data_IF_149306164787
#
_entry.id   IF_149306164787
#
_cell.length_a   1.000
_cell.length_b   1.000
_cell.length_c   1.000
_cell.angle_alpha   90.00
_cell.angle_beta   90.00
_cell.angle_gamma   90.00
#
_symmetry.space_group_name_H-M   'P 1'
#
loop_
_entity.id
_entity.type
_entity.pdbx_description
1 polymer ?
#
# COMPACT_ATOMS: atom_id res chain seq x y z
N UNK A 1 30.45 6.55 28.31
CA UNK A 1 29.70 5.85 27.41
C UNK A 1 28.56 5.49 28.64
N UNK A 2 27.59 6.86 28.60
CA UNK A 2 26.12 6.50 29.55
C UNK A 2 24.85 5.95 28.40
N UNK A 3 24.93 4.85 27.99
CA UNK A 3 23.93 4.15 27.57
C UNK A 3 22.78 3.97 28.57
N UNK A 4 21.50 4.94 28.43
CA UNK A 4 20.90 4.62 28.82
C UNK A 4 19.92 3.71 28.97
N UNK A 5 20.12 2.27 29.05
CA UNK A 5 19.48 0.79 28.38
C UNK A 5 18.32 1.09 29.15
N UNK A 6 17.16 1.76 29.94
CA UNK A 6 16.28 1.94 30.54
C UNK A 6 15.22 2.07 29.69
N UNK A 7 15.30 2.83 28.68
CA UNK A 7 14.38 2.71 27.94
C UNK A 7 13.64 2.55 26.76
N UNK A 8 14.55 1.46 25.97
CA UNK A 8 14.79 0.59 25.20
C UNK A 8 13.36 -1.00 25.64
N UNK A 9 13.68 -1.54 26.59
CA UNK A 9 13.05 -2.84 27.83
C UNK A 9 11.25 -2.45 27.55
N UNK A 10 10.79 -0.55 28.06
CA UNK A 10 9.88 -0.32 28.06
C UNK A 10 9.12 -0.01 26.63
N UNK A 11 9.73 0.59 25.97
CA UNK A 11 9.47 0.80 24.50
C UNK A 11 9.24 -0.65 23.42
N UNK A 12 9.75 -1.70 23.49
CA UNK A 12 9.59 -2.64 23.00
C UNK A 12 8.49 -3.47 23.19
N UNK A 13 7.87 -3.42 24.14
CA UNK A 13 6.36 -4.45 25.57
C UNK A 13 5.31 -3.28 24.51
N UNK A 14 5.88 -1.72 24.82
CA UNK A 14 4.57 -1.16 23.93
C UNK A 14 4.72 -1.14 22.98
N UNK A 15 5.38 -1.32 22.16
CA UNK A 15 5.47 -1.51 20.58
C UNK A 15 4.49 -2.56 20.22
N UNK A 16 4.88 -3.96 20.55
CA UNK A 16 4.30 -4.84 20.70
C UNK A 16 2.79 -4.60 20.73
N UNK A 17 2.62 -4.20 22.28
CA UNK A 17 0.75 -3.70 22.29
C UNK A 17 0.29 -3.21 21.51
N UNK A 18 0.75 -1.98 21.33
CA UNK A 18 0.64 -0.76 19.70
C UNK A 18 0.12 -2.02 18.69
N UNK A 19 1.08 -2.33 18.63
CA UNK A 19 0.98 -3.07 16.90
C UNK A 19 -0.46 -4.61 17.28
N UNK A 20 -0.14 -5.41 18.07
CA UNK A 20 -0.88 -6.07 18.20
C UNK A 20 -2.89 -5.66 18.57
N UNK A 21 -3.03 -4.42 19.45
CA UNK A 21 -4.43 -3.53 19.59
C UNK A 21 -4.37 -3.22 17.93
N UNK A 22 -3.80 -2.24 17.64
CA UNK A 22 -4.10 -1.67 16.28
C UNK A 22 -4.10 -2.43 14.57
N UNK A 23 -3.45 -4.07 14.87
CA UNK A 23 -3.22 -4.91 13.91
C UNK A 23 -3.89 -5.91 14.53
N UNK A 24 -3.90 -6.72 15.47
CA UNK A 24 -3.96 -7.91 15.63
C UNK A 24 -5.83 -8.22 16.06
N UNK A 25 -6.31 -7.17 16.22
CA UNK A 25 -7.92 -7.32 16.91
C UNK A 25 -8.09 -6.86 15.42
N UNK A 26 -8.49 -5.61 14.38
CA UNK A 26 -8.92 -6.05 13.39
C UNK A 26 -8.32 -7.31 12.42
N UNK A 27 -7.45 -7.70 12.55
CA UNK A 27 -7.54 -9.26 11.91
C UNK A 27 -7.95 -10.10 12.37
N UNK A 28 -7.99 -10.21 13.29
CA UNK A 28 -8.99 -11.47 14.63
C UNK A 28 -10.45 -11.14 14.68
N UNK A 29 -10.83 -9.76 13.91
CA UNK A 29 -12.48 -9.73 13.26
C UNK A 29 -12.47 -9.81 12.44
N UNK A 30 -11.26 -9.72 11.36
CA UNK A 30 -11.88 -9.67 10.16
C UNK A 30 -11.89 -11.77 10.05
N UNK A 31 -10.90 -12.52 10.55
CA UNK A 31 -11.08 -13.63 10.12
C UNK A 31 -12.14 -14.49 10.66
N UNK A 32 -12.64 -14.04 11.64
CA UNK A 32 -14.11 -14.09 12.50
C UNK A 32 -15.38 -13.91 11.69
N UNK A 33 -14.86 -12.87 10.76
CA UNK A 33 -16.04 -12.25 10.37
C UNK A 33 -16.00 -13.35 8.77
N UNK A 34 -15.21 -13.76 8.38
CA UNK A 34 -15.02 -14.63 7.56
C UNK A 34 -15.59 -15.96 7.89
N UNK A 35 -14.64 -16.73 8.81
CA UNK A 35 -15.68 -17.97 9.65
C UNK A 35 -16.65 -18.24 9.64
N UNK A 36 -17.31 -16.90 10.45
CA UNK A 36 -18.55 -17.06 11.06
C UNK A 36 -19.69 -16.63 9.62
N UNK A 37 -19.33 -15.39 8.37
CA UNK A 37 -19.90 -15.19 7.33
C UNK A 37 -20.30 -16.61 6.87
N UNK A 38 -19.11 -17.22 5.95
CA UNK A 38 -19.05 -18.36 5.27
C UNK A 38 -19.71 -19.74 5.97
N UNK A 39 -19.46 -19.80 7.69
CA UNK A 39 -20.27 -20.90 7.81
C UNK A 39 -21.92 -20.79 7.94
N UNK A 40 -22.50 -19.38 8.42
CA UNK A 40 -23.74 -19.45 8.33
C UNK A 40 -24.27 -19.18 7.15
N UNK A 41 -24.49 -18.49 6.43
CA UNK A 41 -24.24 -17.79 4.99
C UNK A 41 -24.23 -18.47 3.83
N UNK A 42 -22.74 -19.31 3.77
CA UNK A 42 -22.25 -19.66 2.79
C UNK A 42 -21.10 -18.57 1.84
N UNK A 43 -20.31 -19.40 1.39
CA UNK A 43 -19.25 -18.60 0.53
C UNK A 43 -20.09 -17.76 -0.34
N UNK A 44 -20.57 -18.05 -1.06
CA UNK A 44 -21.18 -17.20 -2.35
C UNK A 44 -21.40 -16.09 -1.82
N UNK A 45 -22.44 -16.02 -0.74
CA UNK A 45 -23.12 -14.80 -0.01
C UNK A 45 -22.02 -14.15 0.41
N UNK A 46 -20.99 -14.20 0.96
CA UNK A 46 -19.84 -13.95 2.22
C UNK A 46 -18.94 -12.81 0.39
N UNK A 47 -18.81 -13.32 -0.56
CA UNK A 47 -18.04 -12.76 -2.17
C UNK A 47 -18.99 -12.27 -2.61
N UNK A 48 -19.92 -12.59 -2.86
CA UNK A 48 -20.94 -11.95 -3.67
C UNK A 48 -21.80 -10.57 -2.89
N UNK A 49 -21.74 -10.47 -1.69
CA UNK A 49 -22.79 -9.59 -0.92
C UNK A 49 -22.09 -8.79 0.53
N UNK A 50 -21.30 -9.94 1.35
CA UNK A 50 -20.73 -9.21 2.21
C UNK A 50 -19.17 -8.37 1.67
N UNK A 51 -18.58 -8.89 1.17
CA UNK A 51 -17.23 -8.13 0.81
C UNK A 51 -17.53 -6.82 -0.26
N UNK A 52 -18.25 -7.12 -0.70
CA UNK A 52 -18.83 -5.37 -1.76
C UNK A 52 -19.37 -4.72 -0.74
N UNK A 53 -20.23 -5.10 0.19
CA UNK A 53 -20.36 -3.92 1.21
C UNK A 53 -19.88 -3.58 1.95
N UNK A 54 -18.81 -4.40 2.95
CA UNK A 54 -17.78 -3.87 3.62
C UNK A 54 -16.75 -3.19 2.78
N UNK A 55 -16.04 -3.36 1.34
CA UNK A 55 -14.73 -3.02 0.73
C UNK A 55 -14.97 -1.33 0.91
N UNK A 56 -15.85 -0.68 0.45
CA UNK A 56 -15.71 1.43 0.72
C UNK A 56 -15.43 1.59 1.96
N UNK A 57 -15.79 0.83 3.01
CA UNK A 57 -15.92 1.25 4.66
C UNK A 57 -14.12 1.76 4.58
N UNK A 58 -13.56 0.59 4.17
CA UNK A 58 -11.59 0.74 3.81
C UNK A 58 -11.40 1.71 3.13
N UNK A 59 -11.44 2.24 2.60
CA UNK A 59 -11.65 3.35 1.14
C UNK A 59 -11.61 4.88 1.97
N UNK A 60 -12.90 4.26 2.66
CA UNK A 60 -13.51 5.64 3.31
C UNK A 60 -12.47 5.74 4.83
N UNK A 61 -12.01 4.73 5.02
CA UNK A 61 -11.41 4.95 6.17
C UNK A 61 -9.59 5.42 6.25
N UNK A 62 -9.36 5.05 5.28
CA UNK A 62 -7.71 5.25 4.64
C UNK A 62 -8.17 7.00 4.05
N UNK A 63 -9.06 7.23 3.18
CA UNK A 63 -9.18 8.71 2.95
C UNK A 63 -9.30 9.66 4.20
N UNK A 64 -10.42 9.52 5.21
CA UNK A 64 -10.26 9.95 6.17
C UNK A 64 -9.29 10.01 6.98
N UNK A 65 -8.15 8.69 7.39
CA UNK A 65 -7.04 8.85 8.12
C UNK A 65 -6.03 9.82 7.63
N UNK A 66 -5.56 10.01 5.98
CA UNK A 66 -5.44 10.51 4.77
C UNK A 66 -6.01 12.19 5.23
N UNK A 67 -6.80 12.79 5.02
CA UNK A 67 -7.61 14.02 5.42
C UNK A 67 -7.39 14.32 7.01
N UNK A 68 -7.26 13.89 7.67
CA UNK A 68 -7.21 14.06 9.21
C UNK A 68 -5.87 14.38 9.16
N UNK A 69 -4.53 13.50 9.04
CA UNK A 69 -3.15 13.40 8.94
C UNK A 69 -2.58 14.71 8.18
N UNK A 70 -3.35 15.56 7.34
CA UNK A 70 -3.00 16.35 6.36
C UNK A 70 -3.36 17.85 7.02
N UNK A 71 -5.05 17.45 7.50
CA UNK A 71 -5.46 18.80 8.64
C UNK A 71 -5.09 18.97 9.99
N UNK A 72 -4.53 17.91 9.92
CA UNK A 72 -3.43 18.18 11.31
C UNK A 72 -1.93 18.79 11.23
N UNK A 73 -1.45 18.63 10.07
CA UNK A 73 0.03 18.91 9.94
C UNK A 73 0.52 19.68 8.34
N UNK A 74 -0.44 20.26 8.14
CA UNK A 74 -0.97 20.98 6.74
C UNK A 74 0.50 22.20 6.90
N UNK A 75 0.46 22.81 8.21
CA UNK A 75 1.00 23.74 8.41
C UNK A 75 2.58 23.57 8.88
N UNK A 76 2.89 22.88 9.32
CA UNK A 76 4.46 22.45 9.65
C UNK A 76 4.75 21.88 7.85
N UNK A 77 4.36 21.04 7.56
CA UNK A 77 4.41 20.92 5.59
C UNK A 77 4.98 22.41 5.24
N UNK A 78 3.52 23.15 5.14
CA UNK A 78 4.27 24.30 4.39
C UNK A 78 4.52 24.98 5.01
N UNK A 79 5.28 26.07 6.22
CA UNK A 79 5.70 26.15 7.14
C UNK A 79 7.67 25.73 6.91
N UNK A 80 8.00 24.62 6.74
CA UNK A 80 9.42 23.76 6.90
C UNK A 80 9.41 22.92 5.69
N UNK A 81 9.26 23.34 4.27
CA UNK A 81 9.33 22.95 2.73
C UNK A 81 10.60 21.82 2.76
N UNK A 82 11.72 22.81 3.47
CA UNK A 82 13.22 22.09 3.00
C UNK A 82 13.68 21.05 4.18
N UNK A 83 12.83 20.70 5.61
CA UNK A 83 12.29 19.67 6.24
C UNK A 83 12.17 18.58 5.34
N UNK A 84 10.78 18.15 4.59
CA UNK A 84 10.53 17.87 4.28
C UNK A 84 11.61 17.34 3.14
N UNK A 85 11.75 18.18 2.69
CA UNK A 85 12.34 17.42 1.16
C UNK A 85 13.86 16.59 1.66
N UNK A 86 14.30 16.86 3.01
CA UNK A 86 15.56 16.16 3.44
C UNK A 86 15.15 15.06 3.92
N UNK A 87 13.82 14.95 4.23
CA UNK A 87 13.50 13.66 4.54
C UNK A 87 12.69 12.72 3.32
N UNK A 88 12.48 13.37 2.55
CA UNK A 88 11.78 12.46 1.35
C UNK A 88 12.50 12.19 0.25
N UNK A 89 14.16 12.74 0.26
CA UNK A 89 15.14 12.30 -0.71
C UNK A 89 15.47 10.63 -0.04
N UNK A 90 16.51 10.29 1.02
CA UNK A 90 16.69 9.20 1.63
C UNK A 90 15.58 7.96 1.55
N UNK A 91 14.06 8.62 1.42
CA UNK A 91 12.56 7.60 1.86
C UNK A 91 12.67 7.49 -0.03
N UNK A 92 12.54 8.31 -0.87
CA UNK A 92 12.87 8.30 -2.43
C UNK A 92 13.85 7.10 -3.10
N UNK A 93 15.27 7.27 -2.85
CA UNK A 93 16.23 6.33 -2.33
C UNK A 93 15.57 5.16 -2.25
N UNK A 94 15.10 4.48 -0.82
CA UNK A 94 14.62 3.92 -0.49
C UNK A 94 13.87 3.08 -0.88
N UNK A 95 12.21 3.66 -1.53
CA UNK A 95 11.61 3.14 -2.67
C UNK A 95 11.89 2.64 -3.59
N UNK A 96 12.63 3.33 -4.66
CA UNK A 96 13.35 3.24 -5.75
C UNK A 96 14.02 2.17 -5.67
N UNK A 97 14.99 2.14 -4.57
CA UNK A 97 16.10 1.02 -4.45
C UNK A 97 15.59 -0.45 -4.22
N UNK A 98 14.44 -0.39 -3.20
CA UNK A 98 14.28 -1.93 -2.66
C UNK A 98 12.90 -1.65 -3.89
N UNK A 99 12.09 -1.15 -4.63
CA UNK A 99 11.56 -1.94 -6.27
C UNK A 99 12.48 -2.41 -6.88
N UNK A 100 13.72 -1.72 -7.25
CA UNK A 100 14.64 -2.47 -8.38
C UNK A 100 15.62 -3.33 -7.68
N UNK A 101 15.58 -3.38 -6.99
CA UNK A 101 16.67 -4.79 -6.03
C UNK A 101 15.29 -6.07 -5.76
N UNK A 102 14.23 -5.81 -5.60
CA UNK A 102 13.57 -6.65 -5.81
C UNK A 102 13.11 -7.06 -7.05
N UNK A 103 12.74 -6.30 -7.66
CA UNK A 103 12.51 -6.51 -9.37
C UNK A 103 13.64 -7.71 -9.89
N UNK A 104 14.95 -7.10 -9.80
CA UNK A 104 16.13 -7.92 -10.57
C UNK A 104 16.03 -9.08 -10.10
N UNK A 105 15.91 -8.96 -8.17
CA UNK A 105 15.70 -10.90 -7.40
C UNK A 105 14.35 -11.27 -8.29
N UNK A 106 13.78 -10.75 -8.81
CA UNK A 106 12.33 -11.58 -8.65
C UNK A 106 12.27 -12.43 -9.70
N UNK A 107 13.22 -11.52 -11.00
CA UNK A 107 13.07 -11.69 -12.40
C UNK A 107 14.65 -13.09 -12.62
N UNK A 108 15.48 -12.39 -11.74
CA UNK A 108 16.61 -13.73 -11.87
C UNK A 108 16.06 -15.05 -11.26
N UNK A 109 15.13 -15.00 -10.27
CA UNK A 109 14.49 -15.91 -9.45
C UNK A 109 13.56 -16.83 -11.06
N UNK A 110 13.44 -16.11 -11.79
CA UNK A 110 12.43 -17.16 -13.36
C UNK A 110 10.69 -16.48 -12.93
N UNK A 111 10.45 -15.04 -12.19
CA UNK A 111 8.92 -15.24 -12.11
C UNK A 111 8.79 -14.54 -13.60
N UNK A 112 7.35 -14.10 -13.86
CA UNK A 112 6.91 -13.34 -14.76
C UNK A 112 6.72 -11.84 -14.81
N UNK A 113 6.34 -10.95 -15.17
CA UNK A 113 5.98 -9.66 -15.20
C UNK A 113 4.83 -9.58 -14.26
N UNK A 114 3.98 -10.54 -14.13
CA UNK A 114 2.73 -10.09 -12.65
C UNK A 114 3.19 -10.54 -11.38
N UNK A 115 3.68 -11.18 -11.62
CA UNK A 115 4.92 -11.61 -9.95
C UNK A 115 5.49 -10.63 -9.65
N UNK A 116 6.50 -10.27 -10.57
CA UNK A 116 7.68 -9.33 -10.25
C UNK A 116 7.51 -8.03 -9.73
N UNK A 117 6.28 -7.73 -10.49
CA UNK A 117 5.51 -6.36 -10.29
C UNK A 117 4.81 -6.64 -8.90
N UNK A 118 4.30 -7.71 -8.35
CA UNK A 118 3.31 -7.86 -7.06
C UNK A 118 5.21 -7.76 -6.41
N UNK A 119 5.70 -8.55 -6.34
CA UNK A 119 6.50 -8.75 -5.04
C UNK A 119 7.22 -7.41 -4.94
N UNK A 120 8.05 -6.70 -6.29
CA UNK A 120 8.79 -5.56 -6.34
C UNK A 120 7.59 -4.46 -5.61
N UNK A 121 6.36 -4.55 -5.49
CA UNK A 121 5.65 -3.19 -5.02
C UNK A 121 5.06 -3.43 -3.64
N UNK A 122 5.12 -4.88 -3.44
CA UNK A 122 5.10 -5.48 -1.76
C UNK A 122 6.29 -5.00 -1.44
N UNK A 123 7.41 -5.06 -1.62
CA UNK A 123 8.55 -5.00 -0.91
C UNK A 123 9.03 -3.41 -0.74
N UNK A 124 8.39 -3.07 -1.72
CA UNK A 124 8.70 -1.09 -1.92
C UNK A 124 7.67 -0.09 -0.91
N UNK A 125 6.27 -1.09 -0.92
CA UNK A 125 5.69 -0.62 -0.17
C UNK A 125 5.36 -0.50 1.31
N UNK A 126 5.23 0.45 2.26
CA UNK A 126 5.30 0.22 3.55
C UNK A 126 3.72 0.26 4.34
N UNK A 127 3.90 0.32 5.61
CA UNK A 127 2.65 0.53 6.11
C UNK A 127 2.84 1.46 7.33
N UNK A 128 2.60 2.96 6.51
CA UNK A 128 2.82 4.22 7.27
C UNK A 128 1.65 4.37 8.90
N UNK A 129 0.34 3.60 7.86
CA UNK A 129 -0.87 3.98 9.08
C UNK A 129 -0.18 3.21 10.30
N UNK A 130 -0.29 1.86 10.55
CA UNK A 130 0.69 1.26 12.01
C UNK A 130 1.48 2.18 11.97
N UNK A 131 2.83 2.25 11.43
CA UNK A 131 3.70 3.16 11.98
C UNK A 131 3.89 4.04 12.58
N UNK A 132 2.70 5.25 12.29
CA UNK A 132 2.11 6.61 12.67
C UNK A 132 1.38 6.07 14.23
N UNK A 133 -0.14 4.76 14.09
CA UNK A 133 -0.06 4.31 15.18
C UNK A 133 0.68 4.32 16.12
N UNK A 134 1.09 2.86 16.18
CA UNK A 134 2.75 2.78 16.73
C UNK A 134 3.43 3.78 17.80
N UNK A 135 3.82 5.21 16.55
CA UNK A 135 4.86 5.73 17.19
C UNK A 135 3.91 6.55 18.32
N UNK A 136 2.90 7.61 17.68
CA UNK A 136 1.67 7.97 18.50
C UNK A 136 1.23 7.08 19.99
N UNK A 137 1.35 5.88 20.20
CA UNK A 137 1.01 5.02 21.55
C UNK A 137 2.30 4.84 21.73
N UNK A 138 3.70 5.10 21.38
CA UNK A 138 4.71 4.62 22.39
C UNK A 138 5.16 6.00 22.43
N UNK A 139 5.42 6.55 21.78
CA UNK A 139 5.99 8.66 22.12
C UNK A 139 5.36 9.40 21.89
N UNK A 140 4.15 9.43 22.03
CA UNK A 140 3.14 10.39 21.92
C UNK A 140 2.99 11.24 20.22
N UNK A 141 1.67 11.85 20.58
CA UNK A 141 1.21 12.63 19.13
C UNK A 141 2.02 14.04 18.64
N UNK A 142 2.84 14.44 19.57
CA UNK A 142 3.71 15.65 18.92
C UNK A 142 5.22 15.18 18.67
N UNK A 143 5.74 14.14 19.24
CA UNK A 143 6.57 13.37 18.92
C UNK A 143 7.34 13.39 17.18
N UNK A 144 9.01 13.87 17.11
CA UNK A 144 9.17 14.00 15.75
C UNK A 144 9.17 12.83 15.22
N UNK A 145 9.17 11.34 16.05
CA UNK A 145 8.51 10.09 15.21
C UNK A 145 7.15 9.90 14.29
N UNK A 146 6.32 10.63 15.21
CA UNK A 146 4.91 10.74 14.35
C UNK A 146 5.00 11.52 13.17
N UNK A 147 5.66 12.67 13.77
CA UNK A 147 5.88 13.70 12.61
C UNK A 147 6.19 13.26 11.35
N UNK A 148 7.32 12.68 11.28
CA UNK A 148 8.28 11.48 10.26
C UNK A 148 7.47 10.29 9.73
N UNK A 149 6.02 9.95 10.24
CA UNK A 149 5.37 9.26 10.00
C UNK A 149 4.13 9.34 9.02
N UNK A 150 3.74 10.72 9.28
CA UNK A 150 2.67 11.54 8.73
C UNK A 150 3.79 11.94 7.71
N UNK A 151 4.62 12.26 7.33
CA UNK A 151 5.54 12.88 5.91
C UNK A 151 5.61 11.56 4.72
N UNK A 152 5.45 10.49 5.50
CA UNK A 152 5.65 9.23 4.98
C UNK A 152 4.72 8.75 3.31
N UNK A 153 3.09 9.23 3.96
CA UNK A 153 2.32 8.74 3.06
C UNK A 153 2.28 10.03 1.73
N UNK A 154 2.58 11.17 2.14
CA UNK A 154 2.76 12.34 1.34
C UNK A 154 3.51 12.19 0.35
N UNK A 155 4.67 11.13 0.44
CA UNK A 155 6.22 11.06 -0.52
C UNK A 155 5.60 9.34 -0.91
N UNK A 156 5.19 8.39 -0.17
CA UNK A 156 5.14 7.14 -0.79
C UNK A 156 4.04 6.99 -2.14
N UNK A 157 2.84 7.64 -1.70
CA UNK A 157 1.66 7.43 -2.38
C UNK A 157 2.06 8.05 -3.91
N UNK A 158 2.71 9.39 -4.39
CA UNK A 158 3.29 9.44 -5.53
C UNK A 158 4.36 8.74 -5.76
N UNK A 159 5.16 8.05 -5.35
CA UNK A 159 6.61 7.73 -5.19
C UNK A 159 5.73 6.17 -6.46
N UNK A 160 5.35 5.71 -5.67
CA UNK A 160 4.74 4.17 -5.55
C UNK A 160 3.78 4.72 -7.26
N UNK A 161 3.15 5.54 -7.48
CA UNK A 161 2.52 5.53 -9.01
C UNK A 161 3.20 5.88 -9.47
N UNK A 162 4.25 6.99 -9.64
CA UNK A 162 5.56 6.60 -10.19
C UNK A 162 6.27 5.47 -10.27
N UNK A 163 6.18 4.91 -9.71
CA UNK A 163 6.83 3.50 -10.47
C UNK A 163 5.91 2.38 -10.58
N UNK A 164 4.63 2.39 -10.56
CA UNK A 164 3.49 1.97 -11.66
C UNK A 164 4.17 2.29 -12.89
N UNK A 165 4.02 3.90 -13.31
CA UNK A 165 4.20 4.11 -14.67
C UNK A 165 5.92 3.34 -15.31
N UNK A 166 6.73 3.64 -14.05
CA UNK A 166 8.19 2.79 -14.40
C UNK A 166 7.91 1.09 -14.98
N UNK A 167 7.26 0.41 -13.84
CA UNK A 167 6.61 -0.64 -14.10
C UNK A 167 6.09 -0.86 -15.64
N UNK A 168 5.40 -0.25 -15.96
CA UNK A 168 4.50 -0.05 -17.32
C UNK A 168 5.06 0.00 -18.64
N UNK A 169 6.16 0.80 -18.50
CA UNK A 169 7.49 1.27 -19.20
C UNK A 169 8.92 0.10 -19.46
N UNK A 170 8.92 -0.25 -18.91
CA UNK A 170 10.29 -1.08 -18.79
C UNK A 170 9.75 -2.67 -18.64
N UNK A 171 8.77 -2.70 -18.52
CA UNK A 171 8.07 -4.90 -18.68
C UNK A 171 8.26 -4.83 -19.52
N UNK A 172 7.61 -4.73 -20.89
CA UNK A 172 8.13 -5.00 -22.15
C UNK A 172 9.18 -5.32 -22.64
N UNK A 173 10.19 -4.74 -22.17
CA UNK A 173 11.45 -4.89 -22.10
C UNK A 173 12.64 -5.81 -21.55
N UNK A 174 11.88 -5.75 -19.84
CA UNK A 174 12.08 -6.78 -19.33
C UNK A 174 11.94 -8.19 -19.36
N UNK A 175 10.40 -8.40 -19.70
CA UNK A 175 9.82 -10.05 -19.94
C UNK A 175 9.21 -9.56 -21.44
N UNK A 176 9.83 -10.21 -22.46
CA UNK A 176 9.38 -10.02 -23.77
C UNK A 176 8.85 -11.61 -24.25
N UNK A 177 7.58 -11.28 -24.52
CA UNK A 177 6.15 -11.93 -24.79
C UNK A 177 5.67 -12.74 -23.23
N UNK A 178 6.08 -11.82 -21.82
CA UNK A 178 5.00 -12.46 -20.94
C UNK A 178 3.74 -12.34 -21.65
N UNK A 179 2.79 -13.11 -21.00
CA UNK A 179 1.44 -13.10 -21.37
C UNK A 179 0.78 -12.49 -20.43
N UNK A 180 1.31 -11.77 -19.37
CA UNK A 180 0.36 -11.24 -17.98
C UNK A 180 0.71 -9.70 -18.51
N UNK A 181 1.81 -8.82 -19.27
CA UNK A 181 1.80 -8.01 -19.59
C UNK A 181 0.60 -6.99 -19.59
N UNK A 182 0.39 -6.13 -19.28
CA UNK A 182 -0.81 -5.46 -19.62
C UNK A 182 -0.80 -4.88 -21.16
N UNK A 183 -1.78 -5.27 -21.80
CA UNK A 183 -2.55 -5.02 -23.46
C UNK A 183 -2.81 -3.63 -23.11
N UNK A 184 -1.64 -3.07 -23.77
CA UNK A 184 -1.89 -1.70 -24.22
C UNK A 184 -3.44 -1.06 -24.65
N UNK A 185 -4.48 -0.30 -24.09
CA UNK A 185 -5.55 0.05 -24.84
C UNK A 185 -6.10 0.47 -26.17
N UNK A 186 -5.77 -0.77 -27.26
CA UNK A 186 -6.49 -0.47 -28.65
C UNK A 186 -7.84 -1.07 -28.30
N UNK A 187 -8.49 0.11 -27.97
CA UNK A 187 -9.82 0.29 -28.88
C UNK A 187 -9.97 -1.20 -29.77
N UNK A 188 -10.97 -1.93 -29.35
CA UNK A 188 -11.43 -2.74 -30.34
C UNK A 188 -12.61 -2.45 -31.04
N UNK A 189 -12.05 -1.57 -31.73
CA UNK A 189 -13.51 -1.63 -32.95
C UNK A 189 -12.97 -2.26 -34.05
N UNK A 190 -13.95 -3.00 -33.89
CA UNK A 190 -14.53 -4.17 -34.72
C UNK A 190 -15.34 -5.00 -34.35
N UNK A 191 -16.79 -4.99 -34.49
CA UNK A 191 -18.24 -5.02 -34.40
C UNK A 191 -18.91 -5.04 -35.97
N UNK A 192 -18.02 -5.57 -36.86
CA UNK A 192 -18.94 -5.59 -38.13
C UNK A 192 -20.42 -6.27 -38.27
N UNK A 193 -20.92 -5.05 -38.29
CA UNK A 193 -22.79 -5.23 -39.32
C UNK A 193 -22.82 -6.61 -39.50
N UNK A 194 -23.81 -7.33 -38.32
CA UNK A 194 -24.91 -8.59 -38.29
C UNK A 194 -26.13 -8.07 -38.83
N UNK A 195 -26.22 -7.15 -40.00
CA UNK A 195 -27.84 -6.77 -40.41
C UNK A 195 -27.95 -6.70 -41.55
N UNK A 196 -28.40 -7.95 -42.30
CA UNK A 196 -28.69 -7.78 -43.29
C UNK A 196 -28.49 -8.77 -44.48
N UNK A 197 -29.80 -9.66 -44.86
CA UNK A 197 -30.33 -10.95 -45.65
C UNK A 197 -30.58 -12.07 -44.35
N UNK A 198 -32.00 -12.23 -44.22
CA UNK A 198 -32.97 -12.99 -44.49
C UNK A 198 -34.36 -12.44 -44.54
N UNK A 199 -34.73 -11.60 -45.27
CA UNK A 199 -36.00 -11.42 -46.01
C UNK A 199 -36.14 -11.74 -47.52
N UNK A 200 -36.52 -13.02 -47.69
CA UNK A 200 -37.55 -13.58 -48.98
C UNK A 200 -37.68 -15.15 -48.76
#
# INVERSE_FOLDING_TARGET
>A
LGLETTSAEFSFWSIVTSVLVFLGIPLLAGVLSRVIGEKVRGRRWYESTFIPAISPLALIGLLYTIILLFSLQGEQITSQPWTVARVAIPLLAYFVGMFAISLLASKASGMGYAQSASVSFTAAGNNFELAIAVSIGTFGATSAQALAGTIGPLIEIPVLVGLVYVMLWVGPKLFPNDPTLPTGRTPSTNHTTAKETVAS
#
